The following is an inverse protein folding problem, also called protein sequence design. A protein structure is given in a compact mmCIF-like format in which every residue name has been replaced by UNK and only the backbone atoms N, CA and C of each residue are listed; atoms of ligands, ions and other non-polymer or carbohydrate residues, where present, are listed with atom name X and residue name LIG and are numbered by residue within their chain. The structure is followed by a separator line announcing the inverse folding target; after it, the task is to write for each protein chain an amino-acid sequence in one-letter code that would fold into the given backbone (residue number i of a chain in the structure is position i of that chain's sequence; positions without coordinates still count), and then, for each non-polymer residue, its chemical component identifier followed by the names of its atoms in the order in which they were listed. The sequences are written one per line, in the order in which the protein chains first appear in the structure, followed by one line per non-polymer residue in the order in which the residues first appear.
data_IF_347297673805
#
_entry.id   IF_347297673805
#
_cell.length_a   1.000
_cell.length_b   1.000
_cell.length_c   1.000
_cell.angle_alpha   90.00
_cell.angle_beta   90.00
_cell.angle_gamma   90.00
#
_symmetry.space_group_name_H-M   'P 1'
#
loop_
_entity.id
_entity.type
_entity.pdbx_description
1 polymer ?
#
# COMPACT_ATOMS: atom_id res chain seq x y z
N UNK A 1 24.39 -3.34 -38.57
CA UNK A 1 23.66 -3.57 -37.69
C UNK A 1 23.93 -4.15 -36.15
N UNK A 2 23.21 -3.66 -35.10
CA UNK A 2 23.44 -4.11 -33.85
C UNK A 2 22.77 -5.09 -34.17
N UNK A 3 22.99 -6.17 -32.82
CA UNK A 3 22.39 -7.73 -32.62
C UNK A 3 20.90 -7.14 -32.09
N UNK A 4 20.58 -6.27 -31.61
CA UNK A 4 19.19 -5.68 -30.98
C UNK A 4 18.81 -5.26 -33.01
N UNK A 5 19.15 -4.73 -33.95
CA UNK A 5 18.56 -4.21 -35.39
C UNK A 5 18.42 -5.30 -35.71
N UNK A 6 19.18 -6.10 -35.77
CA UNK A 6 19.06 -7.54 -36.37
C UNK A 6 18.12 -8.98 -35.86
N UNK A 7 17.09 -8.61 -34.75
CA UNK A 7 16.67 -9.19 -34.39
C UNK A 7 14.65 -8.49 -34.57
N UNK A 8 15.04 -7.07 -34.99
CA UNK A 8 14.39 -6.41 -35.11
C UNK A 8 13.79 -6.79 -36.39
N UNK A 9 14.79 -6.59 -37.34
CA UNK A 9 14.72 -6.51 -38.90
C UNK A 9 14.13 -8.27 -39.44
N UNK A 10 14.88 -9.37 -38.58
CA UNK A 10 13.98 -10.51 -38.51
C UNK A 10 12.45 -11.03 -38.13
N UNK A 11 11.99 -9.91 -37.16
CA UNK A 11 10.53 -9.94 -36.20
C UNK A 11 9.97 -9.37 -37.75
N UNK A 12 10.03 -7.89 -38.27
CA UNK A 12 9.28 -7.80 -39.34
C UNK A 12 9.16 -8.30 -40.25
N UNK A 13 10.56 -9.08 -41.17
CA UNK A 13 10.42 -10.01 -42.22
C UNK A 13 9.40 -11.16 -41.95
N UNK A 14 9.54 -11.70 -40.74
CA UNK A 14 8.94 -13.33 -40.23
C UNK A 14 7.43 -13.02 -40.37
N UNK A 15 7.25 -11.24 -39.90
CA UNK A 15 5.58 -11.35 -39.71
C UNK A 15 5.06 -10.69 -41.34
N UNK A 16 5.84 -10.02 -42.04
CA UNK A 16 5.57 -9.52 -42.96
C UNK A 16 5.02 -10.72 -44.03
N UNK A 17 6.10 -11.67 -44.36
CA UNK A 17 6.47 -12.38 -45.35
C UNK A 17 5.01 -13.97 -45.25
N UNK A 18 4.52 -14.18 -43.81
CA UNK A 18 3.84 -14.49 -43.12
C UNK A 18 2.66 -14.94 -44.59
N UNK A 19 1.95 -16.56 -44.58
CA UNK A 19 0.81 -16.19 -45.21
C UNK A 19 -0.41 -15.50 -44.81
N UNK A 20 -1.49 -15.20 -45.67
CA UNK A 20 -2.52 -14.77 -45.26
C UNK A 20 -3.60 -15.68 -44.76
N UNK A 21 -3.99 -15.16 -43.45
CA UNK A 21 -4.76 -15.77 -42.37
C UNK A 21 -3.94 -17.33 -41.50
N UNK A 22 -2.67 -16.24 -41.10
CA UNK A 22 -2.24 -17.59 -40.83
C UNK A 22 -1.91 -17.06 -39.48
N UNK A 23 -1.54 -18.40 -38.37
CA UNK A 23 -1.19 -18.31 -37.15
C UNK A 23 -0.03 -18.10 -36.67
N UNK A 24 0.61 -16.95 -36.21
CA UNK A 24 2.16 -16.52 -36.00
C UNK A 24 1.91 -16.67 -34.14
N UNK A 25 3.52 -17.29 -34.24
CA UNK A 25 3.73 -17.62 -32.53
C UNK A 25 4.79 -16.84 -32.09
N UNK A 26 5.04 -16.09 -31.85
CA UNK A 26 6.89 -15.39 -31.18
C UNK A 26 6.60 -15.01 -29.73
N UNK A 27 7.84 -16.38 -29.32
CA UNK A 27 8.69 -16.74 -27.94
C UNK A 27 9.39 -15.34 -27.94
N UNK A 28 9.45 -14.83 -26.66
CA UNK A 28 10.37 -13.59 -26.00
C UNK A 28 10.13 -12.55 -26.98
N UNK A 29 8.93 -11.83 -27.27
CA UNK A 29 8.78 -11.04 -27.79
C UNK A 29 9.74 -9.30 -27.65
N UNK A 30 10.08 -9.45 -26.09
CA UNK A 30 10.64 -8.65 -25.55
C UNK A 30 12.31 -8.52 -25.85
N UNK A 31 12.88 -9.71 -26.16
CA UNK A 31 14.09 -10.05 -26.40
C UNK A 31 15.21 -9.41 -26.98
N UNK A 32 16.08 -8.53 -26.48
CA UNK A 32 17.01 -7.56 -26.89
C UNK A 32 16.38 -6.19 -27.72
N UNK A 33 15.16 -5.99 -27.52
CA UNK A 33 14.41 -4.85 -28.02
C UNK A 33 14.62 -3.90 -26.57
N UNK A 34 14.46 -2.50 -26.69
CA UNK A 34 14.39 -1.83 -26.25
C UNK A 34 13.15 -1.33 -25.29
N UNK A 35 12.66 -0.70 -24.41
CA UNK A 35 11.08 -1.04 -24.19
C UNK A 35 10.46 0.35 -25.27
N UNK A 36 11.05 1.07 -25.25
CA UNK A 36 10.36 2.55 -26.09
C UNK A 36 10.01 2.05 -27.69
N UNK A 37 10.60 0.90 -28.28
CA UNK A 37 10.86 0.31 -29.48
C UNK A 37 9.55 -0.68 -29.58
N UNK A 38 9.59 -1.16 -28.85
CA UNK A 38 9.09 -2.83 -28.78
C UNK A 38 7.55 -2.40 -28.88
N UNK A 39 7.12 -1.66 -28.13
CA UNK A 39 5.49 -1.82 -28.22
C UNK A 39 5.12 -1.11 -29.26
N UNK A 40 5.96 -0.19 -29.98
CA UNK A 40 5.72 0.62 -31.45
C UNK A 40 5.71 -0.35 -32.64
N UNK A 41 7.07 -0.87 -32.25
CA UNK A 41 7.25 -2.19 -33.68
C UNK A 41 5.82 -3.32 -33.21
N UNK A 42 5.64 -4.31 -32.24
CA UNK A 42 4.64 -4.99 -32.59
C UNK A 42 3.73 -4.24 -32.59
N UNK A 43 2.35 -2.83 -32.29
CA UNK A 43 1.68 -2.21 -33.05
C UNK A 43 1.34 -2.29 -33.95
N UNK A 44 2.40 -2.46 -34.74
CA UNK A 44 2.48 -2.05 -36.69
C UNK A 44 2.19 -2.85 -37.33
N UNK A 45 3.33 -3.87 -36.41
CA UNK A 45 3.03 -5.51 -37.16
C UNK A 45 1.92 -5.96 -37.37
N UNK A 46 0.95 -5.93 -36.45
CA UNK A 46 -0.95 -6.53 -35.45
C UNK A 46 -1.17 -5.82 -36.66
N UNK A 47 -1.14 -4.38 -36.26
CA UNK A 47 -2.15 -3.27 -37.59
C UNK A 47 -1.70 -3.87 -39.46
N UNK A 48 -0.78 -4.40 -39.46
CA UNK A 48 0.02 -4.45 -40.79
C UNK A 48 -0.27 -5.96 -41.17
N UNK A 49 -1.01 -6.27 -40.06
CA UNK A 49 -0.97 -7.98 -40.49
C UNK A 49 -2.41 -8.28 -39.63
N UNK A 50 -3.13 -7.25 -40.34
CA UNK A 50 -4.61 -7.76 -39.26
C UNK A 50 -5.48 -8.68 -39.53
N UNK A 51 -4.93 -9.35 -40.73
CA UNK A 51 -5.45 -10.50 -41.29
C UNK A 51 -5.11 -11.88 -40.36
N UNK A 52 -4.31 -12.10 -39.69
CA UNK A 52 -3.61 -13.03 -39.03
C UNK A 52 -3.69 -13.21 -37.29
N UNK A 53 -3.94 -14.32 -36.81
CA UNK A 53 -3.74 -14.02 -35.57
C UNK A 53 -2.23 -14.16 -35.07
N UNK A 54 -2.00 -13.25 -33.74
CA UNK A 54 -0.80 -13.60 -33.12
C UNK A 54 -0.77 -13.58 -31.92
N UNK A 55 -0.12 -14.95 -31.63
CA UNK A 55 0.16 -15.70 -30.13
C UNK A 55 1.49 -15.26 -29.84
N UNK A 56 1.46 -14.24 -28.41
CA UNK A 56 2.74 -14.00 -27.88
C UNK A 56 2.65 -14.68 -26.45
N UNK A 57 3.98 -15.76 -26.62
CA UNK A 57 4.69 -16.55 -25.45
C UNK A 57 5.46 -15.62 -24.40
N UNK A 58 5.67 -14.72 -23.66
CA UNK A 58 6.29 -13.70 -22.75
C UNK A 58 6.14 -14.36 -21.55
N UNK A 59 7.39 -13.60 -20.59
CA UNK A 59 7.37 -13.55 -18.57
C UNK A 59 7.22 -12.28 -19.05
N UNK A 60 7.28 -11.48 -19.66
CA UNK A 60 6.83 -9.72 -19.16
C UNK A 60 5.68 -9.62 -19.21
N UNK A 61 5.40 -9.34 -17.76
CA UNK A 61 3.89 -8.75 -17.40
C UNK A 61 3.59 -7.34 -17.93
N UNK A 62 4.38 -6.50 -18.21
CA UNK A 62 4.55 -5.56 -18.82
C UNK A 62 4.21 -5.49 -20.57
N UNK A 63 4.42 -6.43 -20.62
CA UNK A 63 4.03 -6.70 -22.76
C UNK A 63 3.21 -7.07 -23.08
N UNK A 64 2.21 -8.04 -21.76
CA UNK A 64 1.53 -9.27 -21.95
C UNK A 64 0.35 -7.72 -21.81
N UNK A 65 0.66 -6.72 -21.03
CA UNK A 65 -0.70 -5.71 -20.48
C UNK A 65 -0.90 -5.19 -21.58
N UNK A 66 0.19 -4.19 -22.13
CA UNK A 66 0.35 -3.19 -22.95
C UNK A 66 -0.64 -3.50 -24.53
N UNK A 67 -0.95 -5.02 -24.11
CA UNK A 67 -1.81 -5.32 -25.47
C UNK A 67 -3.24 -5.23 -25.23
N UNK A 68 -3.85 -4.02 -25.44
CA UNK A 68 -5.15 -3.48 -24.94
C UNK A 68 -6.51 -4.67 -25.91
N UNK A 69 -6.35 -5.02 -26.79
CA UNK A 69 -7.44 -5.80 -27.33
C UNK A 69 -6.89 -7.28 -27.40
N UNK A 70 -6.33 -7.66 -26.65
CA UNK A 70 -6.24 -9.21 -26.72
C UNK A 70 -6.65 -10.14 -25.52
N UNK A 71 -6.48 -11.07 -25.92
CA UNK A 71 -7.00 -11.99 -24.60
C UNK A 71 -5.59 -12.72 -24.10
N UNK A 72 -5.64 -13.00 -22.53
CA UNK A 72 -4.51 -13.08 -21.74
C UNK A 72 -4.91 -14.23 -21.25
N UNK A 73 -4.15 -15.55 -21.06
CA UNK A 73 -3.61 -16.79 -21.02
C UNK A 73 -2.69 -17.02 -19.89
N UNK A 74 -2.92 -17.06 -19.12
CA UNK A 74 -1.97 -17.37 -18.23
C UNK A 74 -2.00 -19.00 -17.79
N UNK A 75 -1.13 -19.68 -17.83
CA UNK A 75 -0.61 -20.94 -17.71
C UNK A 75 0.07 -21.16 -16.21
N UNK A 76 -0.34 -21.65 -15.29
CA UNK A 76 0.04 -22.22 -13.83
C UNK A 76 0.90 -23.43 -13.68
N UNK A 77 0.14 -24.00 -14.11
CA UNK A 77 1.01 -25.63 -14.28
C UNK A 77 1.34 -26.48 -15.31
N UNK A 78 1.88 -27.84 -15.57
CA UNK A 78 2.03 -28.10 -16.79
C UNK A 78 1.98 -30.37 -16.30
N UNK A 79 1.55 -30.47 -16.25
CA UNK A 79 1.48 -32.36 -15.60
C UNK A 79 2.00 -32.73 -17.34
N UNK A 80 3.23 -33.11 -17.64
CA UNK A 80 3.46 -33.80 -18.89
C UNK A 80 3.19 -35.06 -19.19
N UNK A 81 3.18 -35.77 -17.98
CA UNK A 81 2.99 -37.38 -17.55
C UNK A 81 1.32 -37.38 -17.87
N UNK A 82 0.42 -36.58 -17.82
CA UNK A 82 -1.31 -36.46 -17.92
C UNK A 82 -1.83 -35.65 -18.68
N UNK A 83 -0.62 -35.19 -19.60
CA UNK A 83 -0.56 -33.45 -20.69
C UNK A 83 -1.87 -32.96 -20.21
N UNK A 84 -1.95 -32.81 -19.20
CA UNK A 84 -2.84 -31.61 -18.95
C UNK A 84 -2.00 -29.99 -18.44
N UNK A 85 -3.03 -29.40 -18.43
CA UNK A 85 -2.48 -27.65 -18.82
C UNK A 85 -3.27 -27.30 -17.59
N UNK A 86 -2.75 -26.53 -16.52
CA UNK A 86 -3.63 -25.98 -15.51
C UNK A 86 -3.59 -24.27 -15.70
N UNK A 87 -4.43 -23.64 -16.69
CA UNK A 87 -4.32 -22.47 -17.32
C UNK A 87 -5.73 -21.88 -17.01
N UNK A 88 -5.87 -20.39 -16.58
CA UNK A 88 -6.60 -19.14 -16.58
C UNK A 88 -6.82 -18.08 -17.67
N UNK A 89 -8.03 -17.95 -18.63
CA UNK A 89 -8.35 -16.50 -19.47
C UNK A 89 -8.17 -15.64 -17.92
N UNK A 90 -7.24 -14.73 -17.91
CA UNK A 90 -7.55 -13.27 -17.64
C UNK A 90 -8.74 -12.35 -18.52
N UNK A 91 -9.81 -12.36 -17.81
CA UNK A 91 -10.74 -11.35 -17.72
C UNK A 91 -10.27 -10.20 -17.33
N UNK A 92 -10.22 -8.84 -17.41
CA UNK A 92 -9.70 -7.98 -16.75
C UNK A 92 -11.08 -7.08 -15.84
N UNK A 93 -10.59 -7.31 -14.85
CA UNK A 93 -12.00 -7.07 -13.41
C UNK A 93 -11.49 -5.32 -13.68
N UNK A 94 -12.37 -4.79 -13.60
CA UNK A 94 -12.32 -3.06 -13.20
C UNK A 94 -11.59 -2.58 -11.93
N UNK A 95 -11.80 -3.33 -10.89
CA UNK A 95 -11.11 -3.30 -9.90
C UNK A 95 -10.04 -2.88 -9.55
N UNK A 96 -8.64 -3.63 -10.35
CA UNK A 96 -7.22 -3.87 -10.52
C UNK A 96 -7.16 -3.68 -11.56
N UNK A 97 -5.52 -2.81 -11.80
CA UNK A 97 -5.07 -3.59 -13.22
C UNK A 97 -4.57 -5.00 -13.72
N UNK A 98 -4.48 -4.77 -14.87
CA UNK A 98 -4.42 -6.03 -15.55
C UNK A 98 -2.82 -6.78 -15.18
N UNK A 99 -2.11 -5.32 -15.20
CA UNK A 99 -0.55 -5.48 -14.65
C UNK A 99 -0.36 -6.44 -13.23
N UNK A 100 -1.07 -5.25 -12.19
CA UNK A 100 -1.29 -5.92 -10.99
C UNK A 100 -1.51 -7.31 -10.74
N UNK A 101 -2.99 -7.67 -11.44
CA UNK A 101 -3.29 -8.78 -11.34
C UNK A 101 -2.53 -10.14 -12.55
N UNK A 102 -1.41 -9.60 -12.81
CA UNK A 102 -0.76 -10.81 -13.38
C UNK A 102 0.96 -11.02 -12.53
N UNK A 103 0.84 -9.61 -11.89
CA UNK A 103 2.18 -10.07 -11.04
C UNK A 103 1.73 -11.02 -9.97
N UNK A 104 0.85 -10.94 -9.44
CA UNK A 104 0.54 -11.61 -8.26
C UNK A 104 0.28 -13.33 -9.07
N UNK A 105 0.19 -13.29 -10.30
CA UNK A 105 -0.02 -14.55 -10.67
C UNK A 105 1.08 -15.36 -10.65
N UNK A 106 2.06 -14.73 -11.10
CA UNK A 106 3.52 -15.04 -11.48
C UNK A 106 4.30 -14.96 -10.33
N UNK A 107 3.94 -14.20 -9.35
CA UNK A 107 4.99 -14.00 -8.16
C UNK A 107 4.75 -15.25 -7.01
N UNK A 108 4.24 -16.19 -6.91
CA UNK A 108 3.55 -16.96 -6.11
C UNK A 108 3.78 -16.46 -4.17
N UNK A 109 4.14 -14.94 -4.18
CA UNK A 109 4.16 -14.41 -3.30
C UNK A 109 2.68 -13.66 -2.80
N UNK A 110 2.89 -13.31 -1.42
CA UNK A 110 1.54 -12.78 -0.97
C UNK A 110 1.56 -10.83 -1.23
N UNK A 111 0.79 -10.66 -1.70
CA UNK A 111 1.08 -8.84 -1.87
C UNK A 111 0.17 -8.49 -0.81
N UNK A 112 1.16 -7.37 -0.48
CA UNK A 112 0.77 -6.14 0.46
C UNK A 112 0.46 -4.77 -0.44
N UNK A 113 -0.60 -4.30 -0.22
CA UNK A 113 -1.06 -3.36 -0.99
C UNK A 113 -0.69 -2.21 0.12
N UNK A 114 -0.21 -0.83 -0.17
CA UNK A 114 -0.13 -0.02 0.56
C UNK A 114 -0.49 1.60 -0.02
N UNK A 115 -0.88 2.65 1.21
CA UNK A 115 -1.11 3.61 0.25
C UNK A 115 -0.30 4.77 -0.46
N UNK A 116 -0.13 5.37 -1.00
CA UNK A 116 0.65 6.36 -1.52
C UNK A 116 0.90 5.74 -3.63
N UNK A 117 0.94 7.37 -4.42
CA UNK A 117 1.24 6.58 -5.62
C UNK A 117 3.05 6.80 -5.75
N UNK A 118 3.73 7.83 -5.16
CA UNK A 118 5.38 8.50 -5.15
C UNK A 118 6.00 7.24 -4.49
N UNK A 119 7.20 6.59 -5.46
CA UNK A 119 8.22 6.09 -4.69
C UNK A 119 9.11 6.39 -4.08
N UNK A 120 8.90 7.69 -3.56
CA UNK A 120 9.62 8.58 -2.54
C UNK A 120 8.93 7.81 -0.99
N UNK A 121 7.95 7.83 -0.56
CA UNK A 121 7.35 8.26 0.46
C UNK A 121 8.00 6.50 1.55
N UNK A 122 7.93 6.67 2.63
CA UNK A 122 8.56 5.95 3.31
C UNK A 122 8.52 4.68 3.76
N UNK A 123 6.97 4.25 3.58
CA UNK A 123 6.84 2.71 3.31
C UNK A 123 6.99 2.04 2.26
N UNK A 124 7.08 2.87 1.40
CA UNK A 124 7.70 1.88 -0.07
C UNK A 124 8.76 1.66 0.28
N UNK A 125 10.06 2.44 1.01
CA UNK A 125 11.22 2.40 1.28
C UNK A 125 11.18 0.99 2.69
N UNK A 126 10.45 1.32 3.07
CA UNK A 126 10.79 0.39 4.58
C UNK A 126 10.07 -0.70 4.34
N UNK A 127 8.88 -0.71 4.02
CA UNK A 127 8.13 -2.28 4.03
C UNK A 127 8.54 -3.53 3.41
N UNK A 128 9.60 -2.95 1.67
CA UNK A 128 9.98 -4.10 1.52
C UNK A 128 11.44 -5.00 2.15
N UNK A 129 11.65 -4.22 3.04
CA UNK A 129 12.85 -4.89 4.41
C UNK A 129 12.05 -5.48 5.71
N UNK A 130 10.71 -5.14 6.02
CA UNK A 130 10.38 -5.40 7.19
C UNK A 130 9.23 -6.97 6.80
N UNK A 131 8.69 -6.90 5.25
CA UNK A 131 8.44 -7.80 4.79
C UNK A 131 8.58 -8.35 3.78
N UNK A 132 9.85 -9.02 3.61
CA UNK A 132 10.64 -9.99 2.64
C UNK A 132 9.64 -11.09 2.16
N UNK A 133 9.28 -11.47 2.24
CA UNK A 133 7.95 -13.07 2.18
C UNK A 133 6.47 -11.83 1.08
N UNK A 134 6.42 -10.41 1.26
CA UNK A 134 5.42 -9.81 0.45
C UNK A 134 5.88 -9.62 -0.79
N UNK A 135 5.25 -9.15 -1.63
CA UNK A 135 5.61 -8.00 -2.89
C UNK A 135 4.48 -6.73 -2.51
N UNK A 136 5.36 -5.66 -1.86
CA UNK A 136 4.69 -4.23 -1.89
C UNK A 136 4.38 -3.48 -3.25
N UNK A 137 3.04 -3.40 -3.15
CA UNK A 137 2.77 -2.48 -4.02
C UNK A 137 1.54 -1.20 -4.10
N UNK A 138 2.21 0.39 -4.03
CA UNK A 138 1.92 1.44 -3.87
C UNK A 138 0.18 1.26 -4.63
N UNK A 139 -1.03 1.62 -4.25
CA UNK A 139 -1.85 1.72 -4.93
C UNK A 139 -3.10 2.99 -4.93
N UNK A 140 -1.89 4.23 -4.67
CA UNK A 140 -2.55 5.59 -4.73
C UNK A 140 -3.61 5.46 -2.98
N UNK A 141 -4.86 6.19 -2.92
CA UNK A 141 -5.51 6.17 -1.84
C UNK A 141 -5.96 5.20 -0.94
N UNK A 142 -6.12 5.02 0.10
CA UNK A 142 -6.59 4.33 0.96
C UNK A 142 -8.02 3.20 0.01
N UNK A 143 -8.94 4.17 -0.36
CA UNK A 143 -10.07 3.22 -0.94
C UNK A 143 -9.89 2.35 -2.28
N UNK A 144 -8.90 2.39 -3.23
CA UNK A 144 -8.45 2.37 -3.76
C UNK A 144 -7.68 0.64 -3.23
N UNK A 145 -6.55 0.34 -1.91
CA UNK A 145 -5.91 -0.49 -1.46
C UNK A 145 -6.98 -1.29 -0.56
N UNK A 146 -8.65 -0.64 0.01
CA UNK A 146 -9.51 -1.33 0.52
C UNK A 146 -10.24 -2.05 -0.87
N UNK A 147 -10.22 -1.26 -1.76
CA UNK A 147 -11.31 -2.17 -2.98
C UNK A 147 -10.57 -3.71 -3.64
N UNK A 148 -9.10 -3.22 -4.13
CA UNK A 148 -8.44 -4.27 -4.84
C UNK A 148 -8.34 -5.29 -3.73
N UNK A 149 -8.04 -5.02 -2.38
CA UNK A 149 -7.54 -6.43 -1.26
C UNK A 149 -8.78 -7.23 -1.28
N UNK A 150 -9.97 -6.35 -1.06
CA UNK A 150 -11.41 -7.05 -0.97
C UNK A 150 -11.31 -8.02 -2.77
N UNK A 151 -11.21 -7.06 -3.60
CA UNK A 151 -11.28 -8.02 -4.82
C UNK A 151 -10.39 -9.36 -5.15
N UNK A 152 -8.90 -9.28 -4.92
CA UNK A 152 -8.09 -10.61 -5.12
C UNK A 152 -8.91 -11.57 -4.19
N UNK A 153 -8.55 -11.33 -2.77
CA UNK A 153 -9.48 -12.05 -1.78
C UNK A 153 -10.73 -12.39 -2.23
N UNK A 154 -11.52 -11.96 -2.85
CA UNK A 154 -12.66 -12.45 -3.65
C UNK A 154 -13.01 -13.31 -4.60
N UNK A 155 -11.82 -13.04 -5.58
CA UNK A 155 -11.64 -13.90 -6.72
C UNK A 155 -11.29 -15.37 -6.18
N UNK A 156 -10.29 -15.54 -5.43
CA UNK A 156 -9.37 -16.85 -5.63
C UNK A 156 -10.12 -17.81 -4.52
N UNK A 157 -10.35 -19.04 -4.92
CA UNK A 157 -11.30 -19.93 -4.39
C UNK A 157 -9.80 -20.61 -3.99
N UNK A 158 -9.17 -20.15 -3.70
CA UNK A 158 -7.89 -21.10 -2.96
C UNK A 158 -6.92 -20.47 -2.42
N UNK A 159 -6.01 -21.01 -1.36
CA UNK A 159 -4.92 -20.21 -0.88
C UNK A 159 -3.77 -19.71 -1.50
N UNK A 160 -3.44 -19.88 -2.96
CA UNK A 160 -2.59 -19.45 -3.92
C UNK A 160 -1.94 -17.68 -3.69
N UNK A 161 -2.92 -16.93 -3.27
CA UNK A 161 -3.16 -15.55 -3.87
C UNK A 161 -3.85 -14.87 -2.80
N UNK A 162 -2.29 -14.41 -1.89
CA UNK A 162 -3.18 -13.75 -0.71
C UNK A 162 -3.07 -11.98 -0.98
N UNK A 163 -4.08 -11.36 -0.99
CA UNK A 163 -3.55 -10.09 -0.71
C UNK A 163 -4.12 -9.34 0.60
N UNK A 164 -2.98 -8.76 1.28
CA UNK A 164 -2.57 -7.81 2.17
C UNK A 164 -3.18 -6.11 1.86
N UNK A 165 -3.49 -5.56 2.68
CA UNK A 165 -3.67 -3.93 2.54
C UNK A 165 -3.22 -3.61 3.90
N UNK A 166 -2.34 -2.56 3.76
CA UNK A 166 -2.17 -1.35 5.00
C UNK A 166 -2.62 0.20 4.47
N UNK A 167 -3.53 0.77 5.52
CA UNK A 167 -4.53 1.89 5.56
C UNK A 167 -3.47 2.18 6.59
N UNK A 168 -3.40 4.11 6.37
CA UNK A 168 -3.02 5.17 7.70
C UNK A 168 -4.13 5.39 8.55
N UNK A 169 -4.06 5.20 9.95
CA UNK A 169 -5.09 5.46 11.34
C UNK A 169 -6.23 6.71 10.16
N UNK A 170 -5.56 7.54 10.04
CA UNK A 170 -6.47 9.11 9.61
C UNK A 170 -7.97 9.04 10.73
N UNK A 171 -7.58 9.18 12.49
CA UNK A 171 -8.79 8.87 12.90
C UNK A 171 -9.96 8.32 12.63
N UNK A 172 -9.50 7.24 12.23
CA UNK A 172 -11.17 5.69 12.27
C UNK A 172 -11.07 5.36 13.47
N UNK A 173 -12.52 4.86 13.68
CA UNK A 173 -12.75 4.71 14.70
C UNK A 173 -12.12 2.89 15.39
N UNK A 174 -12.35 2.47 16.12
CA UNK A 174 -11.66 0.87 16.38
C UNK A 174 -12.86 0.00 15.88
N UNK A 175 -13.91 0.83 15.64
CA UNK A 175 -15.34 -0.07 14.61
C UNK A 175 -14.76 -0.64 13.10
N UNK A 176 -14.25 0.78 13.22
CA UNK A 176 -13.93 0.70 11.24
C UNK A 176 -12.68 -0.21 11.32
N UNK A 177 -11.62 -0.08 11.91
CA UNK A 177 -10.33 -0.71 12.29
C UNK A 177 -10.62 -2.01 12.31
N UNK A 178 -11.27 -2.59 13.36
CA UNK A 178 -11.70 -4.16 13.29
C UNK A 178 -12.81 -4.69 11.58
N UNK A 179 -13.66 -3.78 11.21
CA UNK A 179 -14.32 -3.83 9.78
C UNK A 179 -13.03 -4.16 9.09
N UNK A 180 -11.62 -2.86 8.71
CA UNK A 180 -10.70 -3.15 7.64
C UNK A 180 -10.17 -4.71 8.31
N UNK A 181 -9.86 -4.90 9.23
CA UNK A 181 -8.94 -6.59 10.11
C UNK A 181 -9.98 -7.49 9.25
N UNK A 182 -11.03 -7.90 9.51
CA UNK A 182 -11.40 -8.78 8.69
C UNK A 182 -11.45 -8.97 7.72
N UNK A 183 -11.22 -8.02 6.93
CA UNK A 183 -11.09 -8.21 5.12
C UNK A 183 -9.81 -7.94 4.79
N UNK A 184 -8.62 -8.22 5.89
CA UNK A 184 -6.79 -8.58 6.01
C UNK A 184 -6.54 -6.49 5.71
N UNK A 185 -7.15 -5.87 6.16
CA UNK A 185 -6.61 -4.79 5.69
C UNK A 185 -6.34 -3.93 7.29
N UNK A 186 -4.65 -3.79 7.57
CA UNK A 186 -4.48 -3.53 8.79
C UNK A 186 -4.19 -2.11 8.51
N UNK A 187 -4.37 -1.69 9.92
CA UNK A 187 -3.97 0.13 9.78
C UNK A 187 -3.19 -0.12 11.44
N UNK A 188 -2.24 0.55 11.39
CA UNK A 188 -1.50 1.05 12.23
C UNK A 188 -1.41 1.48 13.50
N UNK A 189 -1.21 1.21 14.50
CA UNK A 189 -1.50 1.51 15.68
C UNK A 189 -0.66 3.23 16.42
N UNK A 190 -0.25 3.62 15.00
CA UNK A 190 -0.08 5.19 14.99
C UNK A 190 -0.92 6.13 13.85
N UNK A 191 -0.93 7.12 14.08
CA UNK A 191 -1.91 8.25 13.26
C UNK A 191 -1.55 7.84 11.82
N UNK A 192 -0.13 8.00 11.95
CA UNK A 192 0.24 7.92 10.14
C UNK A 192 1.35 7.29 10.28
N UNK A 193 1.79 6.40 9.12
CA UNK A 193 2.91 5.43 8.69
C UNK A 193 4.16 6.21 9.19
N UNK A 194 4.54 7.60 8.91
CA UNK A 194 5.44 7.91 8.78
C UNK A 194 5.94 7.92 10.65
N UNK A 195 4.99 7.96 11.83
CA UNK A 195 5.10 8.10 13.08
C UNK A 195 5.91 6.69 13.57
N UNK A 196 5.74 5.64 12.13
CA UNK A 196 6.41 4.32 13.09
C UNK A 196 7.88 4.91 13.49
N UNK A 197 8.30 5.13 12.54
CA UNK A 197 9.80 5.70 12.71
C UNK A 197 10.29 6.34 14.36
N UNK A 198 8.83 6.93 14.89
CA UNK A 198 9.36 7.79 16.24
C UNK A 198 8.77 6.80 17.16
N UNK A 199 8.84 5.40 16.82
CA UNK A 199 8.46 4.33 18.15
C UNK A 199 9.90 4.33 18.94
N UNK A 200 9.33 4.34 19.97
CA UNK A 200 10.91 3.54 21.27
C UNK A 200 11.75 2.84 20.94
N UNK A 201 11.49 1.98 20.37
CA UNK A 201 12.20 0.77 19.61
C UNK A 201 13.10 1.32 18.69
N UNK A 202 12.28 1.78 17.79
CA UNK A 202 13.34 2.29 16.64
C UNK A 202 14.38 3.30 17.17
N UNK A 203 14.20 4.20 17.63
CA UNK A 203 14.97 5.37 18.40
C UNK A 203 16.11 4.66 18.85
N UNK A 204 15.95 3.68 19.90
CA UNK A 204 17.11 3.08 21.07
C UNK A 204 17.93 2.34 19.93
N UNK A 205 17.38 1.68 18.98
CA UNK A 205 18.24 0.99 17.90
C UNK A 205 19.39 2.43 17.13
N UNK A 206 18.68 3.32 17.00
CA UNK A 206 19.45 4.49 16.21
C UNK A 206 20.10 5.31 16.92
N UNK A 207 20.00 5.30 18.21
CA UNK A 207 20.67 6.08 19.26
C UNK A 207 21.50 5.42 19.72
N UNK A 208 21.39 4.24 19.90
CA UNK A 208 22.74 3.03 20.20
C UNK A 208 23.69 2.97 18.96
N UNK A 209 23.50 2.79 17.72
CA UNK A 209 24.13 2.45 16.72
C UNK A 209 25.06 3.43 16.65
N UNK A 210 24.59 4.95 16.61
CA UNK A 210 25.04 6.28 16.71
C UNK A 210 26.08 6.57 17.68
N UNK A 211 26.44 5.85 18.82
CA UNK A 211 27.15 5.78 20.22
C UNK A 211 26.62 7.08 21.06
N UNK A 212 25.20 7.68 20.52
CA UNK A 212 24.31 7.93 21.69
C UNK A 212 23.64 7.61 22.99
N UNK A 213 23.36 8.59 23.84
CA UNK A 213 22.53 8.15 25.40
C UNK A 213 21.35 7.61 24.71
N UNK A 214 21.17 6.65 24.84
CA UNK A 214 19.00 6.43 24.58
C UNK A 214 18.66 6.82 25.04
N UNK A 215 18.69 6.92 26.59
CA UNK A 215 17.63 7.17 27.35
C UNK A 215 17.28 9.00 27.27
N UNK A 216 18.50 9.38 26.89
CA UNK A 216 18.50 11.22 26.99
C UNK A 216 17.84 11.51 25.70
N UNK A 217 17.96 10.41 24.51
CA UNK A 217 17.53 10.42 22.99
C UNK A 217 16.39 10.41 23.48
N UNK A 218 15.84 9.05 24.05
CA UNK A 218 14.16 9.31 24.46
C UNK A 218 13.98 10.29 25.01
N UNK A 219 14.03 10.19 26.23
CA UNK A 219 13.28 11.22 27.16
C UNK A 219 13.09 12.98 26.53
N UNK A 220 14.79 13.23 25.71
CA UNK A 220 13.79 14.29 24.79
C UNK A 220 12.86 14.28 23.92
N UNK A 221 12.82 13.17 23.46
CA UNK A 221 12.14 13.60 21.83
C UNK A 221 10.41 12.81 22.45
N UNK A 222 10.35 12.49 23.60
CA UNK A 222 9.27 12.08 24.15
C UNK A 222 8.25 13.77 24.92
N UNK A 223 9.68 14.39 25.72
CA UNK A 223 8.90 15.94 26.39
C UNK A 223 8.66 16.54 25.03
N UNK A 224 9.59 16.92 24.21
CA UNK A 224 9.43 17.44 22.73
C UNK A 224 7.63 16.92 21.88
N UNK A 225 7.28 15.96 22.19
CA UNK A 225 6.22 15.89 21.54
C UNK A 225 4.98 15.58 22.44
N UNK A 226 5.11 15.69 23.54
CA UNK A 226 4.51 15.87 24.96
C UNK A 226 4.42 17.18 24.38
N UNK A 227 5.00 18.27 24.49
CA UNK A 227 4.61 19.28 24.64
C UNK A 227 3.79 20.18 23.54
N UNK A 228 4.51 19.65 22.45
CA UNK A 228 3.77 20.06 21.07
C UNK A 228 1.89 19.33 21.00
N UNK A 229 2.33 18.47 21.48
CA UNK A 229 0.59 17.50 21.31
C UNK A 229 -0.09 18.64 22.82
N UNK A 230 0.24 18.84 23.70
CA UNK A 230 -0.54 20.34 24.75
C UNK A 230 -0.92 21.25 24.11
N UNK A 231 -0.12 21.74 23.16
CA UNK A 231 -0.45 22.74 22.57
C UNK A 231 -1.79 22.77 21.80
N UNK A 232 -1.98 21.49 21.18
CA UNK A 232 -2.41 21.47 19.67
C UNK A 232 -3.87 20.32 20.39
N UNK A 233 -3.42 19.70 21.51
CA UNK A 233 -4.68 18.90 21.58
C UNK A 233 -6.40 19.09 21.25
N UNK A 234 -6.21 20.85 21.74
CA UNK A 234 -7.83 21.09 21.30
C UNK A 234 -8.49 21.24 20.20
N UNK A 235 -7.40 21.54 19.29
CA UNK A 235 -7.35 21.73 17.72
C UNK A 235 -7.83 20.24 16.97
N UNK A 236 -6.32 19.27 17.45
CA UNK A 236 -6.36 18.04 17.37
C UNK A 236 -8.28 17.00 17.69
N UNK A 237 -8.40 17.65 18.75
CA UNK A 237 -9.97 17.07 18.89
C UNK A 237 -11.29 17.21 18.26
N UNK A 238 -10.47 18.61 18.02
CA UNK A 238 -11.95 19.46 16.52
C UNK A 238 -11.43 18.88 15.35
N UNK A 239 -10.15 17.90 14.71
CA UNK A 239 -10.11 17.47 13.87
C UNK A 239 -10.72 15.84 13.89
N UNK A 240 -10.32 15.26 15.10
CA UNK A 240 -11.17 14.08 15.57
C UNK A 240 -12.84 14.12 15.23
N UNK A 241 -13.48 14.99 15.99
CA UNK A 241 -14.61 15.39 15.83
C UNK A 241 -15.21 15.23 14.73
N UNK A 242 -14.31 16.43 13.79
CA UNK A 242 -15.16 16.88 12.34
C UNK A 242 -14.87 15.48 11.29
N UNK A 243 -13.73 14.97 11.38
CA UNK A 243 -14.19 13.17 10.91
C UNK A 243 -14.61 12.78 11.17
N UNK A 244 -15.20 12.28 12.66
CA UNK A 244 -16.41 11.44 12.89
C UNK A 244 -17.67 11.84 12.55
N UNK A 245 -17.96 12.96 12.89
CA UNK A 245 -19.20 13.44 12.24
C UNK A 245 -19.50 13.40 10.90
N UNK A 246 -18.23 13.82 10.57
CA UNK A 246 -18.77 13.51 8.22
C UNK A 246 -18.42 12.58 8.27
N UNK A 247 -18.08 11.43 8.85
CA UNK A 247 -18.21 9.78 8.39
C UNK A 247 -19.73 9.75 8.86
N UNK A 248 -20.24 9.73 10.29
CA UNK A 248 -21.59 9.05 10.23
C UNK A 248 -22.56 10.33 9.78
N UNK A 249 -22.70 11.46 9.34
CA UNK A 249 -23.27 11.62 8.06
C UNK A 249 -23.30 11.10 7.03
N UNK A 250 -22.16 11.17 6.29
CA UNK A 250 -21.85 10.06 4.93
C UNK A 250 -22.92 8.79 5.30
N UNK A 251 -23.14 7.94 6.45
CA UNK A 251 -23.85 6.51 6.95
C UNK A 251 -24.94 6.93 6.78
N UNK A 252 -25.40 8.01 7.41
CA UNK A 252 -26.97 8.27 7.88
C UNK A 252 -27.67 8.94 6.58
N UNK A 253 -27.10 9.71 5.56
CA UNK A 253 -28.05 9.99 4.87
C UNK A 253 -28.26 9.44 3.96
N UNK A 254 -27.82 7.95 3.70
CA UNK A 254 -28.24 7.09 2.52
C UNK A 254 -29.19 6.44 3.16
N UNK A 255 -30.10 6.45 4.57
CA UNK A 255 -31.63 5.74 4.88
C UNK A 255 -32.78 5.92 4.18
N UNK A 256 -33.30 4.85 3.80
CA UNK A 256 -34.46 4.78 2.89
C UNK A 256 -35.18 5.36 3.63
N UNK A 257 -36.37 6.66 3.34
CA UNK A 257 -37.63 6.77 4.23
C UNK A 257 -38.39 6.60 3.07
N UNK A 258 -39.63 6.28 3.73
CA UNK A 258 -40.82 6.34 2.54
C UNK A 258 -41.70 7.73 2.20
N UNK A 259 -41.45 8.58 2.63
CA UNK A 259 -42.06 9.69 2.02
C UNK A 259 -41.17 11.41 2.59
N UNK A 260 -40.94 12.16 2.13
CA UNK A 260 -40.13 13.33 2.34
C UNK A 260 -40.36 14.12 3.82
N UNK A 261 -41.40 13.85 4.63
CA UNK A 261 -41.62 14.58 5.90
C UNK A 261 -41.10 13.76 6.78
N UNK A 262 -40.70 12.36 6.38
CA UNK A 262 -40.00 11.56 7.19
C UNK A 262 -38.47 12.03 7.40
N UNK A 263 -37.93 12.10 5.92
CA UNK A 263 -36.96 12.28 5.72
C UNK A 263 -36.44 13.73 6.12
N UNK A 264 -37.29 14.53 6.56
CA UNK A 264 -36.96 15.99 6.35
C UNK A 264 -37.21 15.86 8.35
N UNK A 265 -37.49 15.16 9.14
CA UNK A 265 -37.69 14.88 10.42
C UNK A 265 -36.44 14.15 11.07
N UNK A 266 -36.14 13.54 10.03
CA UNK A 266 -34.85 12.32 10.22
C UNK A 266 -33.85 13.33 10.06
N UNK A 267 -33.53 13.90 9.43
CA UNK A 267 -32.29 14.90 8.96
C UNK A 267 -32.21 15.89 10.06
N UNK A 268 -33.26 16.25 10.40
CA UNK A 268 -33.09 17.27 11.62
C UNK A 268 -32.80 16.40 13.18
N UNK A 269 -32.82 15.31 13.47
CA UNK A 269 -33.08 14.52 14.31
C UNK A 269 -31.30 13.85 14.09
N UNK A 270 -30.70 13.96 13.26
CA UNK A 270 -28.80 13.35 13.29
C UNK A 270 -28.36 14.04 13.88
N UNK A 271 -28.48 15.43 13.86
CA UNK A 271 -27.40 16.30 14.62
C UNK A 271 -27.23 15.71 16.12
N UNK A 272 -28.97 15.51 16.64
CA UNK A 272 -28.96 15.54 18.39
C UNK A 272 -28.44 13.83 18.51
N UNK A 273 -28.56 12.83 17.50
CA UNK A 273 -28.29 11.61 17.56
C UNK A 273 -26.61 11.46 17.55
N UNK A 274 -25.76 12.25 16.82
CA UNK A 274 -24.43 12.68 16.44
C UNK A 274 -24.04 12.88 18.07
N UNK A 275 -24.30 14.01 18.57
CA UNK A 275 -24.07 15.17 19.84
C UNK A 275 -22.46 15.61 19.76
N UNK A 276 -21.95 15.83 19.13
CA UNK A 276 -20.83 16.41 18.33
C UNK A 276 -20.32 17.07 19.75
N UNK A 277 -21.18 17.60 20.55
CA UNK A 277 -20.51 18.45 21.79
C UNK A 277 -20.24 17.18 22.32
N UNK A 278 -20.81 16.40 22.97
CA UNK A 278 -20.14 15.48 23.76
C UNK A 278 -18.87 14.52 23.39
N UNK A 279 -18.89 14.10 21.75
CA UNK A 279 -17.99 13.66 21.42
C UNK A 279 -16.42 14.54 21.23
N UNK A 280 -16.60 15.69 21.71
CA UNK A 280 -15.81 16.72 21.68
C UNK A 280 -15.11 16.53 22.94
N UNK A 281 -16.07 16.85 24.15
CA UNK A 281 -15.74 16.35 25.54
C UNK A 281 -14.87 15.07 26.22
N UNK A 282 -15.53 13.74 25.15
CA UNK A 282 -14.84 13.02 25.82
C UNK A 282 -13.46 13.04 24.96
N UNK A 283 -13.06 13.84 23.53
CA UNK A 283 -11.34 13.60 22.86
C UNK A 283 -11.07 14.14 24.14
N UNK A 284 -11.32 15.58 23.99
CA UNK A 284 -10.40 16.27 25.37
C UNK A 284 -10.42 15.43 26.63
N UNK A 285 -11.49 14.75 27.22
CA UNK A 285 -10.82 13.83 28.29
C UNK A 285 -9.98 13.06 28.35
N UNK A 286 -10.21 12.60 27.12
CA UNK A 286 -8.97 11.32 26.82
C UNK A 286 -8.01 12.03 26.53
N UNK A 287 -7.48 12.90 25.62
CA UNK A 287 -6.11 13.49 25.72
C UNK A 287 -5.69 14.22 26.46
N UNK A 288 -6.63 14.52 27.36
CA UNK A 288 -6.21 15.20 28.86
C UNK A 288 -5.09 13.87 29.68
N UNK A 289 -6.25 12.75 29.79
CA UNK A 289 -5.14 11.29 30.36
C UNK A 289 -4.07 10.95 29.96
N UNK A 290 -3.74 11.38 28.21
CA UNK A 290 -2.76 11.19 28.04
C UNK A 290 -1.36 11.86 28.40
N UNK A 291 -1.64 13.07 27.86
CA UNK A 291 -0.76 13.96 29.03
C UNK A 291 -0.53 14.11 30.12
N UNK A 292 -1.55 13.46 31.01
CA UNK A 292 -1.29 13.48 32.72
C UNK A 292 -0.48 12.06 32.62
N UNK A 293 -0.62 11.26 31.85
CA UNK A 293 -0.02 10.03 32.19
C UNK A 293 1.61 9.90 31.31
N UNK A 294 2.00 10.97 30.49
CA UNK A 294 3.17 10.94 29.73
C UNK A 294 2.79 9.68 29.04
N UNK A 295 1.69 9.26 28.46
CA UNK A 295 1.70 8.03 27.22
C UNK A 295 1.71 8.39 26.16
N UNK A 296 3.31 8.55 25.94
CA UNK A 296 3.81 8.86 24.46
C UNK A 296 3.33 8.16 23.19
N UNK A 297 2.94 6.75 23.84
CA UNK A 297 2.41 5.42 22.26
C UNK A 297 1.06 6.11 22.21
N UNK A 298 0.33 6.14 23.22
CA UNK A 298 -0.82 6.20 23.29
C UNK A 298 -1.13 7.85 22.41
N UNK A 299 -0.41 8.99 22.64
CA UNK A 299 0.05 10.58 21.67
C UNK A 299 0.04 9.73 20.18
N UNK A 300 1.10 9.20 19.74
CA UNK A 300 1.59 8.71 18.11
C UNK A 300 0.48 8.33 17.99
N UNK A 301 -0.42 7.51 18.52
CA UNK A 301 -2.04 6.78 17.77
C UNK A 301 -2.77 8.28 17.60
N UNK A 302 -2.99 8.83 18.16
CA UNK A 302 -4.10 9.45 18.22
C UNK A 302 -3.67 10.99 17.30
N UNK A 303 -2.29 11.47 17.68
CA UNK A 303 -1.61 12.80 17.08
C UNK A 303 -1.06 12.62 15.50
N UNK A 304 -2.19 13.04 14.43
CA UNK A 304 -1.90 13.07 13.01
C UNK A 304 -1.36 14.56 12.83
N UNK A 305 -0.41 14.45 12.60
CA UNK A 305 0.03 15.96 12.25
C UNK A 305 1.71 15.81 11.37
N UNK A 306 1.49 15.76 10.41
CA UNK A 306 2.65 15.44 9.58
C UNK A 306 4.07 16.42 9.53
N UNK A 307 3.97 17.19 10.25
CA UNK A 307 5.53 17.75 10.28
C UNK A 307 6.26 17.14 11.59
N UNK A 308 5.30 16.23 12.50
CA UNK A 308 5.94 15.97 13.62
C UNK A 308 7.32 15.08 13.53
N UNK A 309 7.67 14.39 12.58
CA UNK A 309 9.19 13.96 12.55
C UNK A 309 9.94 15.06 12.41
N UNK A 310 9.95 16.21 11.62
CA UNK A 310 10.68 17.35 11.67
C UNK A 310 10.40 18.34 13.12
N UNK A 311 9.77 18.54 13.74
CA UNK A 311 9.54 19.01 14.44
C UNK A 311 9.96 18.39 16.11
N UNK A 312 10.29 17.38 16.28
CA UNK A 312 10.60 16.23 17.34
C UNK A 312 12.03 16.39 17.34
N UNK A 313 12.82 16.98 16.51
CA UNK A 313 14.06 16.62 16.00
C UNK A 313 14.62 15.38 16.16
N UNK A 314 13.81 14.34 16.55
CA UNK A 314 14.85 13.27 16.72
C UNK A 314 15.66 12.56 16.16
N UNK A 315 15.78 12.71 14.60
CA UNK A 315 17.34 12.12 14.64
C UNK A 315 18.44 13.47 14.82
N UNK A 316 18.44 14.88 15.46
CA UNK A 316 19.39 15.59 15.67
C UNK A 316 19.93 14.70 17.79
N UNK A 317 18.65 14.29 18.26
CA UNK A 317 18.28 13.64 19.34
C UNK A 317 18.81 12.13 19.46
N UNK A 318 19.17 11.64 18.34
CA UNK A 318 19.67 10.37 18.10
C UNK A 318 21.34 10.66 17.34
N UNK A 319 21.90 11.89 17.29
CA UNK A 319 23.18 11.59 16.84
C UNK A 319 23.13 11.47 15.23
N UNK A 320 21.71 12.15 14.28
CA UNK A 320 22.14 11.98 13.19
C UNK A 320 21.74 13.11 12.72
N UNK A 321 22.50 13.72 11.50
CA UNK A 321 22.58 14.87 10.94
C UNK A 321 20.99 15.44 10.23
N UNK A 322 20.38 14.12 9.89
CA UNK A 322 19.18 14.60 9.28
C UNK A 322 18.20 13.39 9.02
N UNK A 323 16.93 13.47 8.74
CA UNK A 323 16.05 12.25 8.77
C UNK A 323 16.08 10.99 7.63
N UNK A 324 16.68 12.26 6.23
CA UNK A 324 17.56 10.47 5.67
C UNK A 324 18.28 9.97 6.71
N UNK A 325 19.78 10.67 7.18
CA UNK A 325 20.08 9.63 7.62
C UNK A 325 19.74 8.35 8.69
N UNK A 326 18.78 9.22 9.52
CA UNK A 326 18.13 7.95 10.70
C UNK A 326 17.59 7.32 9.60
N UNK A 327 16.74 7.22 8.80
CA UNK A 327 15.95 6.33 7.74
C UNK A 327 17.09 5.35 7.41
N UNK A 328 18.22 5.77 7.36
CA UNK A 328 19.50 4.99 6.31
C UNK A 328 20.02 4.26 7.28
N UNK A 329 19.93 4.23 8.39
CA UNK A 329 20.13 3.98 9.67
C UNK A 329 19.23 2.77 10.05
N UNK A 330 18.27 2.56 9.69
CA UNK A 330 17.17 1.53 10.24
C UNK A 330 16.96 0.78 9.20
N UNK A 331 17.96 1.27 7.58
CA UNK A 331 17.82 0.56 6.66
C UNK A 331 18.72 -0.30 6.58
N UNK A 332 19.79 0.04 6.88
CA UNK A 332 21.20 -0.67 6.76
C UNK A 332 21.13 -1.27 8.28
N UNK A 333 20.39 -1.43 9.58
CA UNK A 333 19.76 -2.02 10.77
C UNK A 333 19.13 -3.28 9.92
N UNK A 334 18.81 -3.28 9.14
CA UNK A 334 17.65 -4.39 8.89
C UNK A 334 18.17 -4.90 7.55
N UNK A 335 19.20 -4.35 6.59
CA UNK A 335 20.02 -5.26 5.66
C UNK A 335 20.86 -6.39 6.59
N UNK A 336 21.60 -5.58 7.71
CA UNK A 336 22.65 -6.64 8.39
C UNK A 336 21.99 -7.59 9.18
N UNK A 337 20.63 -7.77 9.42
CA UNK A 337 20.20 -9.02 9.66
C UNK A 337 20.07 -9.66 10.55
N UNK A 338 20.49 -8.43 11.81
CA UNK A 338 21.35 -9.19 13.15
C UNK A 338 20.54 -8.95 14.25
N UNK A 339 20.27 -8.93 15.74
CA UNK A 339 19.16 -8.25 16.33
C UNK A 339 18.96 -7.55 16.52
N UNK A 340 18.63 -6.12 16.13
CA UNK A 340 18.54 -4.92 15.32
C UNK A 340 17.36 -5.18 14.45
N UNK A 341 17.58 -5.74 13.89
CA UNK A 341 16.56 -6.33 12.40
C UNK A 341 15.50 -7.43 12.95
N UNK A 342 15.79 -8.32 13.90
CA UNK A 342 14.80 -8.30 14.44
C UNK A 342 14.16 -7.95 15.18
N UNK A 343 14.29 -7.13 15.76
CA UNK A 343 13.76 -6.04 16.98
C UNK A 343 12.62 -4.89 16.38
N UNK A 344 13.32 -4.57 15.10
CA UNK A 344 12.61 -3.53 14.19
C UNK A 344 11.47 -4.00 13.86
N UNK A 345 11.50 -5.41 12.82
CA UNK A 345 10.78 -5.95 12.26
C UNK A 345 9.77 -6.30 13.09
N UNK A 346 9.80 -7.15 14.70
CA UNK A 346 8.92 -7.29 15.76
C UNK A 346 8.07 -6.25 15.68
N UNK A 347 8.60 -5.22 16.12
CA UNK A 347 7.95 -3.84 16.62
C UNK A 347 6.76 -3.15 15.72
N UNK A 348 7.42 -3.20 14.21
CA UNK A 348 6.79 -2.73 13.13
C UNK A 348 5.98 -3.21 12.67
N UNK A 349 5.95 -4.89 12.66
CA UNK A 349 5.09 -5.58 12.62
C UNK A 349 3.54 -5.87 13.69
N UNK A 350 4.10 -5.52 15.05
CA UNK A 350 2.95 -5.42 15.92
C UNK A 350 2.30 -4.07 16.09
N UNK A 351 2.40 -3.21 15.57
CA UNK A 351 2.70 -1.86 15.54
C UNK A 351 1.59 -1.98 14.62
N UNK A 352 1.13 -2.77 13.62
CA UNK A 352 0.54 -2.71 12.67
C UNK A 352 -0.44 -3.96 12.50
N UNK A 353 -0.11 -4.46 13.74
CA UNK A 353 -1.29 -5.56 13.65
C UNK A 353 -1.07 -6.91 13.04
N UNK A 354 0.28 -6.79 12.36
CA UNK A 354 0.45 -8.15 11.22
C UNK A 354 1.32 -9.30 12.13
N UNK A 355 0.76 -10.40 12.86
CA UNK A 355 1.41 -11.20 13.45
C UNK A 355 2.08 -12.63 12.86
#
# INVERSE_FOLDING_TARGET
MSEGEKIVFYFICSVLFAKPMSLIIVDEPEMHLHRSVMDTLWNKLEEERADCIIIYLTNDIPFATSRDNSTALWVKDISVKENRWDYEITKTTSSISQEVYLEILGSRKPMLFIEGNDTSSIDIKLYPHIFPEYIIKPLGGCSKVIESTRAINGLVSGNILQAQGIVDRDRRTEEEIGFLKRHKIYVPQVAEVENLLMLPELIQVVAKRNGNNVREALEYVQKRILSEFEKDFSEQAMLHVRHRVKRQLETNIDKKTTNINEYEHYFRSIINDIHPSNLYADLVNRFRILCRTENYVGILEVYNQKQMLQASNLFKACGVESLNGYIQTIVTALHEGKEDAVLIRTTIKHCLGME
#
